data_IF_842101003556
#
_entry.id   IF_842101003556
#
_cell.length_a   1.000
_cell.length_b   1.000
_cell.length_c   1.000
_cell.angle_alpha   90.00
_cell.angle_beta   90.00
_cell.angle_gamma   90.00
#
_symmetry.space_group_name_H-M   'P 1'
#
loop_
_entity.id
_entity.type
_entity.pdbx_description
1 polymer ?
#
# COMPACT_ATOMS: atom_id res chain seq x y z
N UNK A 1 6.59 -21.56 -0.68
CA UNK A 1 5.63 -22.61 -0.86
C UNK A 1 6.41 -23.81 -0.05
N UNK A 2 5.06 -24.91 0.69
CA UNK A 2 5.67 -25.50 1.29
C UNK A 2 6.98 -25.28 2.59
N UNK A 3 6.60 -24.36 3.46
CA UNK A 3 7.75 -24.01 3.96
C UNK A 3 7.68 -24.50 5.31
N UNK A 4 9.08 -25.13 6.15
CA UNK A 4 8.49 -25.59 6.96
C UNK A 4 8.18 -25.00 8.48
N UNK A 5 7.39 -25.71 9.12
CA UNK A 5 7.09 -25.02 10.09
C UNK A 5 7.60 -23.83 11.72
N UNK A 6 9.16 -24.30 11.45
CA UNK A 6 10.42 -23.41 12.02
C UNK A 6 10.28 -22.18 11.24
N UNK A 7 10.39 -21.99 10.02
CA UNK A 7 10.36 -21.11 9.38
C UNK A 7 8.99 -20.17 9.22
N UNK A 8 8.04 -20.60 9.83
CA UNK A 8 6.92 -19.91 9.71
C UNK A 8 6.57 -19.18 11.05
N UNK A 9 7.14 -20.19 12.57
CA UNK A 9 7.22 -19.29 13.40
C UNK A 9 8.07 -18.28 13.78
N UNK A 10 9.39 -18.77 13.04
CA UNK A 10 10.62 -17.37 13.46
C UNK A 10 10.12 -16.26 12.80
N UNK A 11 9.53 -16.56 11.37
CA UNK A 11 8.85 -15.34 10.82
C UNK A 11 7.97 -14.80 11.48
N UNK A 12 6.68 -15.06 12.31
CA UNK A 12 5.79 -14.76 12.59
C UNK A 12 6.37 -13.83 13.85
N UNK A 13 7.74 -14.48 15.07
CA UNK A 13 7.82 -13.67 16.11
C UNK A 13 8.73 -12.22 16.00
N UNK A 14 9.50 -12.55 14.57
CA UNK A 14 10.27 -11.95 14.34
C UNK A 14 9.28 -10.47 13.44
N UNK A 15 8.30 -10.76 12.92
CA UNK A 15 7.10 -9.79 12.68
C UNK A 15 6.33 -9.04 13.94
N UNK A 16 6.13 -9.58 15.36
CA UNK A 16 5.73 -9.13 16.86
C UNK A 16 6.87 -8.21 16.90
N UNK A 17 8.11 -8.83 17.26
CA UNK A 17 9.22 -7.61 17.24
C UNK A 17 9.75 -6.23 16.75
N UNK A 18 9.89 -6.97 15.09
CA UNK A 18 9.33 -5.64 14.85
C UNK A 18 8.08 -4.46 14.80
N UNK A 19 7.23 -5.24 14.91
CA UNK A 19 5.82 -4.40 14.87
C UNK A 19 6.15 -3.74 16.41
N UNK A 20 7.09 -4.12 17.51
CA UNK A 20 6.54 -3.77 18.85
C UNK A 20 7.79 -3.04 18.90
N UNK A 21 9.10 -2.60 17.90
CA UNK A 21 9.63 -1.74 18.15
C UNK A 21 9.36 -0.51 17.30
N UNK A 22 8.78 -0.59 16.28
CA UNK A 22 8.09 0.43 15.17
C UNK A 22 6.69 1.46 16.06
N UNK A 23 6.01 0.37 17.25
CA UNK A 23 5.03 0.85 18.19
C UNK A 23 5.88 1.88 19.05
N UNK A 24 6.70 1.70 20.12
CA UNK A 24 7.62 2.26 20.67
C UNK A 24 8.61 3.76 20.16
N UNK A 25 9.04 3.29 18.98
CA UNK A 25 9.85 4.64 18.50
C UNK A 25 8.58 5.64 17.92
N UNK A 26 7.29 5.32 17.28
CA UNK A 26 5.88 6.00 16.99
C UNK A 26 5.60 6.63 18.29
N UNK A 27 5.72 5.74 19.56
CA UNK A 27 5.32 6.17 20.69
C UNK A 27 6.16 7.46 21.32
N UNK A 28 7.19 7.31 21.30
CA UNK A 28 8.70 8.15 21.47
C UNK A 28 8.48 9.52 20.89
N UNK A 29 8.74 9.40 19.45
CA UNK A 29 8.25 10.32 18.47
C UNK A 29 6.91 11.47 18.91
N UNK A 30 6.12 10.61 18.99
CA UNK A 30 4.82 11.37 19.39
C UNK A 30 5.14 12.22 21.04
N UNK A 31 5.92 11.30 22.15
CA UNK A 31 5.74 12.75 23.68
C UNK A 31 6.94 13.52 22.98
N UNK A 32 7.93 13.14 22.11
CA UNK A 32 8.84 14.03 21.61
C UNK A 32 8.76 15.39 21.15
N UNK A 33 8.27 15.23 20.05
CA UNK A 33 7.58 16.38 18.78
C UNK A 33 5.88 16.58 20.24
N UNK A 34 5.15 15.88 20.89
CA UNK A 34 3.91 16.75 20.71
C UNK A 34 2.71 16.35 20.18
N UNK A 35 1.84 16.54 20.28
CA UNK A 35 0.45 15.98 19.16
C UNK A 35 0.94 16.98 18.00
N UNK A 36 0.44 18.70 18.02
CA UNK A 36 0.19 18.94 17.13
C UNK A 36 1.44 19.36 16.00
N UNK A 37 2.62 18.73 16.59
CA UNK A 37 3.86 19.19 15.90
C UNK A 37 4.28 18.29 14.63
N UNK A 38 3.22 17.19 15.41
CA UNK A 38 3.67 15.19 15.26
C UNK A 38 3.09 15.16 14.10
N UNK A 39 1.56 15.55 14.15
CA UNK A 39 0.36 15.43 12.69
C UNK A 39 0.82 16.37 12.07
N UNK A 40 1.78 17.32 12.04
CA UNK A 40 1.90 18.55 10.95
C UNK A 40 2.67 17.78 9.95
N UNK A 41 3.50 16.83 10.07
CA UNK A 41 4.40 16.41 9.18
C UNK A 41 4.50 15.12 8.64
N UNK A 42 3.61 14.92 7.28
CA UNK A 42 3.91 14.25 6.31
C UNK A 42 3.89 13.05 6.79
N UNK A 43 5.45 12.44 7.24
CA UNK A 43 6.47 11.54 7.28
C UNK A 43 6.28 11.05 8.77
N UNK A 44 5.36 11.64 9.69
CA UNK A 44 5.11 11.42 10.98
C UNK A 44 3.67 10.65 10.63
N UNK A 45 3.23 10.95 10.11
CA UNK A 45 1.50 10.67 9.40
C UNK A 45 1.79 9.35 9.05
N UNK A 46 2.54 9.29 7.78
CA UNK A 46 2.73 8.18 7.13
C UNK A 46 3.45 7.34 8.11
N UNK A 47 4.10 7.32 8.95
CA UNK A 47 4.86 6.34 9.90
C UNK A 47 3.70 5.77 10.99
N UNK A 48 3.32 6.40 11.42
CA UNK A 48 1.39 6.40 12.08
C UNK A 48 1.23 5.41 11.18
N UNK A 49 0.50 5.70 9.82
CA UNK A 49 -0.28 4.84 9.24
C UNK A 49 0.31 3.53 9.26
N UNK A 50 1.49 3.24 9.26
CA UNK A 50 2.44 1.94 9.06
C UNK A 50 2.06 1.26 10.14
N UNK A 51 2.17 1.98 11.28
CA UNK A 51 2.48 1.14 12.54
C UNK A 51 1.06 0.54 12.69
N UNK A 52 -0.13 1.72 13.04
CA UNK A 52 -1.42 0.91 13.06
C UNK A 52 -2.03 -0.04 11.72
N UNK A 53 -1.42 -0.03 10.30
CA UNK A 53 -1.86 -0.84 9.62
C UNK A 53 -1.28 -2.24 10.14
N UNK A 54 0.24 -1.84 10.79
CA UNK A 54 0.99 -3.03 11.16
C UNK A 54 0.49 -3.86 12.39
N UNK A 55 -0.10 -3.49 13.24
CA UNK A 55 -0.86 -3.54 14.51
C UNK A 55 -2.19 -4.44 14.22
N UNK A 56 -3.05 -3.81 13.35
CA UNK A 56 -3.98 -4.27 12.61
C UNK A 56 -4.31 -5.59 12.01
N UNK A 57 -2.98 -5.91 11.08
CA UNK A 57 -3.15 -6.98 10.44
C UNK A 57 -2.18 -7.96 11.09
N UNK A 58 -1.76 -7.92 12.57
CA UNK A 58 -1.99 -8.98 13.22
C UNK A 58 -2.84 -9.14 14.18
N UNK A 59 -3.23 -8.42 14.40
CA UNK A 59 -4.59 -8.60 15.16
C UNK A 59 -5.84 -9.56 14.99
N UNK A 60 -6.10 -8.65 13.61
CA UNK A 60 -6.83 -9.71 12.41
C UNK A 60 -6.71 -11.09 12.27
N UNK A 61 -5.11 -11.57 12.17
CA UNK A 61 -4.66 -12.71 11.82
C UNK A 61 -4.83 -13.91 13.32
N UNK A 62 -4.43 -13.02 14.48
CA UNK A 62 -4.79 -14.11 15.80
C UNK A 62 -6.36 -13.81 15.98
N UNK A 63 -7.11 -13.36 15.55
CA UNK A 63 -8.63 -13.22 15.94
C UNK A 63 -9.16 -14.59 14.64
N UNK A 64 -8.96 -14.77 13.40
CA UNK A 64 -8.70 -16.04 12.33
C UNK A 64 -8.75 -17.33 13.55
N UNK A 65 -7.10 -17.22 14.09
CA UNK A 65 -6.92 -18.29 14.77
C UNK A 65 -7.47 -19.03 15.77
N UNK A 66 -8.02 -17.99 16.57
CA UNK A 66 -8.76 -18.39 17.57
C UNK A 66 -10.54 -18.54 17.27
N UNK A 67 -10.75 -18.50 16.23
CA UNK A 67 -12.23 -18.96 15.54
C UNK A 67 -13.43 -17.46 16.41
N UNK A 68 -13.01 -16.55 16.81
CA UNK A 68 -13.75 -15.58 17.46
C UNK A 68 -15.01 -15.10 16.54
N UNK A 69 -14.31 -14.19 15.62
CA UNK A 69 -15.66 -13.99 15.00
C UNK A 69 -15.28 -14.26 12.84
N UNK A 70 -16.07 -14.93 12.27
CA UNK A 70 -15.73 -15.21 10.84
C UNK A 70 -15.35 -13.97 10.18
N UNK A 71 -13.97 -14.14 9.86
CA UNK A 71 -13.35 -12.77 8.68
C UNK A 71 -13.15 -13.40 7.60
N UNK A 72 -13.55 -12.65 6.31
CA UNK A 72 -13.55 -13.31 5.33
C UNK A 72 -12.01 -13.13 5.02
N UNK A 73 -11.86 -14.01 4.52
CA UNK A 73 -10.20 -14.50 4.15
C UNK A 73 -9.50 -13.44 3.13
N UNK A 74 -10.19 -12.89 1.99
CA UNK A 74 -9.91 -11.81 1.26
C UNK A 74 -9.02 -10.35 2.21
N UNK A 75 -9.93 -9.95 3.42
CA UNK A 75 -9.16 -9.20 3.66
C UNK A 75 -7.89 -9.37 4.90
N UNK A 76 -7.69 -10.52 4.84
CA UNK A 76 -6.80 -11.26 5.95
C UNK A 76 -5.39 -11.31 4.63
N UNK A 77 -5.68 -11.56 3.59
CA UNK A 77 -4.98 -11.26 2.13
C UNK A 77 -4.37 -9.97 1.76
N UNK A 78 -5.41 -9.18 1.93
CA UNK A 78 -4.79 -7.71 1.56
C UNK A 78 -4.14 -7.26 2.85
N UNK A 79 -4.03 -7.43 3.86
CA UNK A 79 -3.37 -7.14 5.06
C UNK A 79 -2.38 -7.35 5.00
N UNK A 80 -1.96 -8.55 4.45
CA UNK A 80 -0.83 -9.75 4.86
C UNK A 80 0.37 -8.45 3.11
N UNK A 81 -0.39 -8.10 2.21
CA UNK A 81 0.31 -8.10 1.47
C UNK A 81 0.61 -6.11 1.79
N UNK A 82 -0.28 -5.61 2.23
CA UNK A 82 -0.23 -4.37 2.85
C UNK A 82 0.54 -4.08 4.51
N UNK A 83 1.83 -5.63 4.53
CA UNK A 83 2.87 -5.41 5.20
C UNK A 83 4.27 -4.79 4.83
N UNK A 84 3.96 -4.84 3.53
CA UNK A 84 5.11 -4.14 2.35
C UNK A 84 5.37 -3.16 2.33
N UNK A 85 4.40 -1.97 3.16
CA UNK A 85 4.25 -0.53 3.26
C UNK A 85 5.39 -0.17 4.09
N UNK A 86 5.78 -0.93 5.15
CA UNK A 86 6.88 -1.10 5.77
C UNK A 86 7.81 -0.45 5.55
N UNK A 87 8.28 -1.43 4.20
CA UNK A 87 9.02 -0.70 3.29
C UNK A 87 9.14 0.77 2.95
N UNK A 88 8.09 1.20 3.16
CA UNK A 88 8.07 2.85 2.78
C UNK A 88 9.11 3.40 3.80
N UNK A 89 9.22 3.06 5.08
CA UNK A 89 9.83 3.87 5.70
C UNK A 89 11.52 3.83 5.72
N UNK A 90 12.11 2.96 4.78
CA UNK A 90 13.79 3.21 4.21
C UNK A 90 13.42 4.38 3.09
N UNK A 91 12.62 4.49 2.47
CA UNK A 91 12.55 5.91 1.87
C UNK A 91 12.61 7.30 2.51
N UNK A 92 12.24 7.07 3.98
CA UNK A 92 12.32 8.61 5.09
C UNK A 92 13.78 8.79 5.49
N UNK A 93 14.47 7.39 5.24
CA UNK A 93 16.27 7.41 5.48
C UNK A 93 16.67 7.95 4.51
N UNK A 94 16.35 7.75 3.25
CA UNK A 94 17.04 8.26 2.57
C UNK A 94 16.73 9.80 1.80
N UNK A 95 17.77 10.55 2.43
CA UNK A 95 17.22 12.46 2.36
C UNK A 95 17.22 12.43 0.68
N UNK A 96 18.31 12.26 -0.03
CA UNK A 96 18.46 12.60 -1.19
C UNK A 96 17.21 11.57 -2.17
N UNK A 97 16.62 10.68 -1.64
CA UNK A 97 15.42 9.78 -2.20
C UNK A 97 13.87 11.06 -1.84
N UNK A 98 13.90 11.33 -0.41
CA UNK A 98 12.85 12.68 -0.04
C UNK A 98 12.69 13.33 -1.05
N UNK A 99 13.85 14.43 -1.08
CA UNK A 99 14.09 15.36 -1.84
C UNK A 99 13.23 15.45 -3.35
N UNK A 100 13.89 13.82 -3.87
CA UNK A 100 13.17 13.80 -5.26
C UNK A 100 10.97 13.60 -5.57
N UNK A 101 11.22 12.65 -4.23
CA UNK A 101 9.88 12.57 -4.19
C UNK A 101 8.52 14.05 -4.26
N UNK A 102 9.40 15.03 -2.93
CA UNK A 102 8.85 15.78 -3.22
C UNK A 102 8.79 16.67 -3.93
N UNK A 103 9.92 16.57 -5.11
CA UNK A 103 9.76 17.54 -6.49
C UNK A 103 8.64 17.10 -7.17
N UNK A 104 8.25 15.37 -7.58
CA UNK A 104 7.37 14.86 -7.98
C UNK A 104 6.17 14.87 -7.51
N UNK A 105 6.05 15.06 -6.35
CA UNK A 105 4.18 15.54 -5.82
C UNK A 105 4.18 16.73 -5.98
N UNK A 106 5.24 17.80 -6.15
CA UNK A 106 5.11 19.48 -6.16
C UNK A 106 4.37 19.27 -8.14
N UNK A 107 5.11 18.71 -9.01
CA UNK A 107 4.84 18.37 -10.50
C UNK A 107 3.57 17.77 -10.91
N UNK A 108 3.06 17.11 -9.97
CA UNK A 108 1.83 16.14 -9.94
C UNK A 108 0.50 16.93 -10.25
N UNK A 109 0.47 17.96 -9.91
CA UNK A 109 -0.84 19.01 -10.21
C UNK A 109 -0.99 19.37 -11.65
N UNK A 110 0.46 19.93 -12.17
CA UNK A 110 0.42 19.82 -13.82
C UNK A 110 0.62 18.77 -14.58
N UNK A 111 1.07 17.78 -14.21
CA UNK A 111 1.27 16.57 -15.03
C UNK A 111 -0.50 15.50 -14.56
N UNK A 112 -1.67 16.04 -13.84
CA UNK A 112 -2.98 16.28 -13.80
C UNK A 112 -3.55 16.24 -14.89
N UNK A 113 -3.22 17.54 -15.12
CA UNK A 113 -3.84 18.71 -16.14
C UNK A 113 -3.90 18.07 -17.47
N UNK A 114 -2.64 17.54 -17.98
CA UNK A 114 -1.87 16.47 -19.28
C UNK A 114 -2.79 15.66 -19.19
N UNK A 115 -2.92 14.69 -17.67
CA UNK A 115 -3.24 12.94 -18.00
C UNK A 115 -4.50 13.56 -17.91
N UNK A 116 -5.34 14.30 -17.65
CA UNK A 116 -7.12 14.77 -17.69
C UNK A 116 -6.92 14.79 -19.31
N UNK A 117 -6.57 15.18 -19.77
CA UNK A 117 -6.68 15.51 -21.75
C UNK A 117 -6.23 13.96 -22.35
N UNK A 118 -4.76 13.64 -22.02
CA UNK A 118 -4.70 12.34 -22.31
C UNK A 118 -6.27 11.08 -21.91
N UNK A 119 -7.00 10.84 -20.99
CA UNK A 119 -8.06 10.42 -20.59
C UNK A 119 -9.08 10.40 -21.42
N UNK A 120 -9.41 11.84 -21.87
CA UNK A 120 -10.53 12.16 -22.45
C UNK A 120 -9.98 11.79 -24.10
N UNK A 121 -8.89 11.76 -24.77
CA UNK A 121 -8.39 11.11 -25.92
C UNK A 121 -8.65 9.57 -26.31
N UNK A 122 -8.16 9.69 -25.25
CA UNK A 122 -8.58 7.80 -24.91
C UNK A 122 -9.94 6.96 -24.71
N UNK A 123 -10.99 7.81 -24.10
CA UNK A 123 -12.43 8.57 -24.26
C UNK A 123 -13.13 8.16 -25.60
N UNK A 124 -12.40 9.69 -26.73
CA UNK A 124 -12.94 9.32 -27.89
C UNK A 124 -12.39 7.99 -29.05
N UNK A 125 -11.29 8.06 -28.30
CA UNK A 125 -10.43 6.73 -29.57
C UNK A 125 -11.33 4.99 -29.26
N UNK A 126 -11.95 4.99 -27.97
CA UNK A 126 -12.29 4.19 -27.49
C UNK A 126 -13.67 4.13 -27.69
N UNK A 127 -14.71 5.28 -27.86
CA UNK A 127 -15.90 5.39 -28.48
C UNK A 127 -15.25 5.01 -29.94
N UNK A 128 -14.43 5.42 -30.50
CA UNK A 128 -14.48 5.40 -31.86
C UNK A 128 -14.03 3.95 -32.41
N UNK A 129 -13.58 3.14 -31.70
CA UNK A 129 -12.85 1.98 -31.58
C UNK A 129 -13.59 0.93 -31.63
N UNK A 130 -15.15 0.96 -30.53
CA UNK A 130 -16.24 0.26 -30.27
C UNK A 130 -17.25 0.35 -31.66
N UNK A 131 -17.63 2.31 -32.14
CA UNK A 131 -18.66 2.07 -33.25
C UNK A 131 -17.70 1.41 -34.65
N UNK A 132 -16.57 1.28 -34.91
CA UNK A 132 -15.46 1.37 -35.88
C UNK A 132 -15.71 -0.57 -36.27
N UNK A 133 -15.62 -0.49 -34.64
CA UNK A 133 -14.89 -2.58 -34.59
C UNK A 133 -15.52 -2.70 -33.45
N UNK A 134 -16.58 -2.84 -33.28
CA UNK A 134 -17.55 -3.56 -32.27
C UNK A 134 -18.02 -4.76 -32.69
N UNK A 135 -18.16 -4.45 -34.32
CA UNK A 135 -18.67 -6.00 -35.35
C UNK A 135 -17.37 -6.74 -35.23
N UNK A 136 -16.59 -7.17 -35.18
CA UNK A 136 -15.56 -7.38 -35.24
C UNK A 136 -15.72 -9.20 -34.81
N UNK A 137 -15.86 -10.19 -34.84
CA UNK A 137 -15.87 -11.24 -34.58
C UNK A 137 -14.68 -12.52 -34.71
N UNK A 138 -13.63 -12.65 -33.51
CA UNK A 138 -12.85 -13.54 -34.07
C UNK A 138 -13.43 -14.80 -33.36
N UNK A 139 -13.14 -15.74 -34.63
CA UNK A 139 -13.64 -17.02 -34.60
C UNK A 139 -12.38 -18.20 -35.35
N UNK A 140 -12.91 -19.24 -35.11
CA UNK A 140 -12.09 -20.19 -36.10
C UNK A 140 -12.23 -20.28 -36.93
N UNK A 141 -12.79 -19.95 -38.20
CA UNK A 141 -13.07 -19.70 -39.36
C UNK A 141 -12.36 -18.32 -40.03
N UNK A 142 -12.07 -17.17 -38.99
CA UNK A 142 -11.33 -16.39 -38.98
C UNK A 142 -10.73 -15.48 -37.98
N UNK A 143 -9.24 -16.33 -37.82
CA UNK A 143 -8.58 -16.03 -36.95
C UNK A 143 -7.44 -14.54 -37.04
N UNK A 144 -7.38 -13.79 -35.73
CA UNK A 144 -7.15 -13.26 -34.85
C UNK A 144 -5.67 -13.32 -34.21
#
# INVERSE_FOLDING_TARGET
YNQPRSLDLALKYCNYFFTSMFVLEAVLKLIAFGFRRFFKDRWNQLDLAIVLLSVMGITLEEIEISAALPINPTIIRIMRVLRIARVLKLLKMATGMRALLDTVMQALPQVGNLGLLFMLLFFIYAALGVELFGKLECSDENPC
#
